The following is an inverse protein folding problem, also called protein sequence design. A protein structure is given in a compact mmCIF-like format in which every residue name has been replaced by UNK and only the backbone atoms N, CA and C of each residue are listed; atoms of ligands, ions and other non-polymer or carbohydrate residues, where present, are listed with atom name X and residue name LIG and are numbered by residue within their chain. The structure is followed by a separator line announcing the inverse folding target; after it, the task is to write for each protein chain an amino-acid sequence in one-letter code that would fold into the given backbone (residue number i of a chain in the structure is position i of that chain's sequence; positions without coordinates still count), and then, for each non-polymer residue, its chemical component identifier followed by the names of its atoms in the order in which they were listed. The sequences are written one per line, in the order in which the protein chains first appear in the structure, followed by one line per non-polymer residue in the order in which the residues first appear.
data_IF_213115067836
#
_entry.id   IF_213115067836
#
_cell.length_a   1.000
_cell.length_b   1.000
_cell.length_c   1.000
_cell.angle_alpha   90.00
_cell.angle_beta   90.00
_cell.angle_gamma   90.00
#
_symmetry.space_group_name_H-M   'P 1'
#
loop_
_entity.id
_entity.type
_entity.pdbx_description
1 polymer ?
#
# COMPACT_ATOMS: atom_id res chain seq x y z
N UNK A 1 3.14 -21.95 15.56
CA UNK A 1 2.36 -20.48 15.56
C UNK A 1 3.12 -19.41 15.36
N UNK A 2 2.90 -19.07 13.91
CA UNK A 2 3.75 -17.81 14.05
C UNK A 2 3.12 -16.80 14.83
N UNK A 3 3.97 -16.52 15.76
CA UNK A 3 3.29 -15.11 16.88
C UNK A 3 2.98 -13.85 15.60
N UNK A 4 2.00 -13.10 16.30
CA UNK A 4 2.10 -12.08 15.48
C UNK A 4 3.35 -10.93 15.39
N UNK A 5 4.03 -10.44 15.22
CA UNK A 5 5.13 -9.45 14.97
C UNK A 5 4.75 -8.35 16.25
N UNK A 6 5.20 -7.91 17.11
CA UNK A 6 5.64 -6.69 18.09
C UNK A 6 6.01 -5.45 17.61
N UNK A 7 5.06 -4.70 17.33
CA UNK A 7 6.16 -3.56 16.52
C UNK A 7 6.11 -2.49 17.47
N UNK A 8 5.07 -2.71 18.72
CA UNK A 8 5.82 -1.45 19.86
C UNK A 8 6.82 -0.96 20.06
N UNK A 9 7.90 -1.79 20.19
CA UNK A 9 9.11 -1.21 20.49
C UNK A 9 9.51 -0.35 19.57
N UNK A 10 9.54 -0.23 18.24
CA UNK A 10 9.66 0.99 17.21
C UNK A 10 9.28 2.17 16.92
N UNK A 11 10.22 3.38 16.83
CA UNK A 11 9.80 5.01 16.67
C UNK A 11 8.87 4.84 15.25
N UNK A 12 7.84 5.62 15.25
CA UNK A 12 7.03 5.86 14.35
C UNK A 12 6.97 6.85 14.31
N UNK A 13 7.43 7.83 12.27
CA UNK A 13 7.87 8.63 12.41
C UNK A 13 6.39 9.00 11.43
N UNK A 14 6.20 10.22 11.31
CA UNK A 14 5.26 11.01 10.03
C UNK A 14 5.63 10.58 8.58
N UNK A 15 4.30 9.83 8.27
CA UNK A 15 4.28 8.80 6.60
C UNK A 15 5.04 10.15 5.63
N UNK A 16 5.88 9.40 5.12
CA UNK A 16 6.51 9.87 3.81
C UNK A 16 5.65 9.39 2.46
N UNK A 17 4.51 8.74 2.44
CA UNK A 17 4.14 7.67 1.30
C UNK A 17 2.98 8.95 0.97
N UNK A 18 2.09 8.43 0.03
CA UNK A 18 1.27 9.13 -0.44
C UNK A 18 0.03 7.96 -0.22
N UNK A 19 -1.40 8.26 -0.68
CA UNK A 19 -2.62 8.03 -0.33
C UNK A 19 -3.22 8.14 1.47
N UNK A 20 -4.31 8.36 1.16
CA UNK A 20 -5.53 8.65 2.29
C UNK A 20 -5.37 8.00 3.25
N UNK A 21 -4.93 6.62 3.59
CA UNK A 21 -5.12 5.67 4.76
C UNK A 21 -4.22 6.27 5.76
N UNK A 22 -4.76 5.78 7.05
CA UNK A 22 -3.59 5.79 8.05
C UNK A 22 -2.20 5.39 8.00
N UNK A 23 -0.95 5.69 8.26
CA UNK A 23 -0.02 5.51 8.18
C UNK A 23 0.88 5.88 8.43
N UNK A 24 1.75 5.32 8.98
CA UNK A 24 3.56 6.04 9.60
C UNK A 24 4.61 5.17 9.02
N UNK A 25 6.24 5.66 9.14
CA UNK A 25 6.90 5.23 8.69
C UNK A 25 8.25 4.79 9.90
N UNK A 26 8.53 3.99 9.37
CA UNK A 26 9.32 2.57 10.37
C UNK A 26 10.70 2.47 9.82
N UNK A 27 11.71 2.71 10.65
CA UNK A 27 12.79 2.16 10.81
C UNK A 27 12.75 1.03 11.70
N UNK A 28 13.17 -0.48 10.63
CA UNK A 28 13.44 -1.74 11.56
C UNK A 28 14.69 -2.46 10.98
N UNK A 29 15.36 -2.97 11.57
CA UNK A 29 16.62 -3.90 11.00
C UNK A 29 17.29 -3.03 10.24
N UNK A 30 17.41 -1.71 9.64
CA UNK A 30 18.04 -1.21 8.64
C UNK A 30 17.18 -0.96 7.45
N UNK A 31 16.04 -1.35 7.40
CA UNK A 31 15.05 -1.09 6.53
C UNK A 31 14.11 -0.10 7.07
N UNK A 32 13.01 0.55 5.74
CA UNK A 32 12.15 1.37 6.14
C UNK A 32 10.88 0.69 5.31
N UNK A 33 10.06 0.66 6.42
CA UNK A 33 8.77 0.18 5.86
C UNK A 33 7.84 1.64 6.07
N UNK A 34 6.45 1.11 5.46
CA UNK A 34 5.22 1.74 5.24
C UNK A 34 4.44 1.00 6.64
N UNK A 35 4.08 1.42 7.71
CA UNK A 35 3.27 0.91 8.37
C UNK A 35 2.01 1.51 8.24
N UNK A 36 0.92 0.67 7.64
CA UNK A 36 -0.37 0.69 7.65
C UNK A 36 -1.38 0.03 8.74
N UNK A 37 -2.07 0.95 9.42
CA UNK A 37 -3.05 0.84 10.52
C UNK A 37 -4.43 0.35 10.39
N UNK A 38 -4.84 -0.89 10.83
CA UNK A 38 -6.39 -0.77 10.79
C UNK A 38 -6.86 0.37 11.39
N UNK A 39 -8.33 0.26 11.11
CA UNK A 39 -9.12 1.05 12.23
C UNK A 39 -9.81 0.34 12.92
N UNK A 40 -9.53 0.78 14.45
CA UNK A 40 -10.65 0.38 15.58
C UNK A 40 -11.96 0.06 15.32
N UNK A 41 -11.97 -1.42 15.73
CA UNK A 41 -13.14 -2.08 15.84
C UNK A 41 -13.64 -1.73 17.23
N UNK A 42 -13.98 -0.10 18.10
CA UNK A 42 -14.88 0.63 18.40
C UNK A 42 -16.69 -0.36 17.68
N UNK A 43 -17.10 -1.05 18.72
CA UNK A 43 -18.65 -1.09 18.16
C UNK A 43 -19.65 -0.18 18.12
N UNK A 44 -19.29 0.43 16.72
CA UNK A 44 -20.47 1.74 16.38
C UNK A 44 -21.09 0.72 15.63
N UNK A 45 -22.64 0.09 15.87
CA UNK A 45 -23.42 -0.45 15.80
C UNK A 45 -24.05 0.95 14.87
N UNK A 46 -24.10 0.52 13.27
CA UNK A 46 -24.67 1.39 12.52
C UNK A 46 -24.31 1.27 10.46
N UNK A 47 -22.97 1.03 10.96
CA UNK A 47 -22.83 1.08 9.11
C UNK A 47 -21.57 0.04 8.61
N UNK A 48 -21.99 -1.14 7.96
CA UNK A 48 -21.37 -2.45 7.45
C UNK A 48 -20.41 -1.89 6.06
N UNK A 49 -20.25 -0.46 5.85
CA UNK A 49 -19.40 0.21 5.11
C UNK A 49 -18.00 0.07 6.17
N UNK A 50 -18.01 0.17 6.87
CA UNK A 50 -16.64 0.47 7.86
C UNK A 50 -15.62 -0.69 8.14
N UNK A 51 -16.55 -1.79 7.90
CA UNK A 51 -15.87 -3.65 8.61
C UNK A 51 -14.43 -3.80 7.75
N UNK A 52 -14.81 -2.95 6.63
CA UNK A 52 -13.63 -3.73 5.45
C UNK A 52 -12.15 -2.69 5.76
N UNK A 53 -12.55 -1.68 6.86
CA UNK A 53 -11.30 -0.93 7.01
C UNK A 53 -10.61 -1.26 8.58
N UNK A 54 -11.47 -2.39 9.08
CA UNK A 54 -10.63 -3.14 10.32
C UNK A 54 -9.79 -4.19 9.70
N UNK A 55 -10.31 -4.57 8.47
CA UNK A 55 -9.27 -5.73 8.18
C UNK A 55 -8.38 -5.36 6.67
N UNK A 56 -8.52 -4.16 6.80
CA UNK A 56 -7.36 -3.46 6.37
C UNK A 56 -5.64 -4.09 5.93
N UNK A 57 -5.03 -4.24 7.42
CA UNK A 57 -3.73 -4.69 7.38
C UNK A 57 -3.48 -6.72 7.03
N UNK A 58 -4.60 -7.21 7.46
CA UNK A 58 -4.87 -8.60 7.20
C UNK A 58 -5.11 -9.10 5.52
N UNK A 59 -5.94 -7.89 5.26
CA UNK A 59 -6.45 -8.21 3.49
C UNK A 59 -5.22 -7.81 2.76
N UNK A 60 -4.37 -7.02 3.27
CA UNK A 60 -2.92 -6.75 2.55
C UNK A 60 -2.47 -7.70 2.34
N UNK A 61 -1.70 -7.62 3.65
CA UNK A 61 -0.99 -9.13 4.10
C UNK A 61 -1.43 -10.56 3.07
N UNK A 62 -2.75 -10.78 3.19
CA UNK A 62 -3.27 -12.12 2.26
C UNK A 62 -3.07 -11.77 1.09
N UNK A 63 -3.46 -11.00 0.40
CA UNK A 63 -3.22 -10.30 -0.92
C UNK A 63 -1.80 -10.34 -1.86
N UNK A 64 -1.04 -9.25 -0.78
CA UNK A 64 0.25 -9.58 -0.88
C UNK A 64 0.89 -11.53 -1.22
N UNK A 65 0.42 -11.39 -0.11
CA UNK A 65 0.84 -13.44 0.04
C UNK A 65 0.70 -14.15 -0.63
N UNK A 66 -0.33 -13.85 -1.45
CA UNK A 66 -1.07 -14.86 -2.59
C UNK A 66 -0.42 -14.45 -3.68
N UNK A 67 -0.06 -13.12 -4.07
CA UNK A 67 0.51 -12.89 -5.23
C UNK A 67 1.83 -13.40 -5.29
N UNK A 68 3.12 -12.85 -4.21
CA UNK A 68 3.96 -13.68 -4.05
C UNK A 68 4.08 -15.14 -4.27
N UNK A 69 3.25 -15.75 -3.70
CA UNK A 69 2.82 -17.36 -3.69
C UNK A 69 2.81 -17.69 -5.24
N UNK A 70 1.89 -17.04 -6.12
CA UNK A 70 1.91 -16.66 -7.61
C UNK A 70 2.79 -16.62 -8.15
N UNK A 71 3.81 -16.23 -8.00
CA UNK A 71 5.35 -15.51 -8.64
C UNK A 71 5.38 -14.51 -9.18
N UNK A 72 4.16 -13.73 -8.53
CA UNK A 72 3.90 -12.33 -9.18
C UNK A 72 4.99 -11.16 -8.07
N UNK A 73 5.71 -10.49 -8.42
CA UNK A 73 6.49 -9.74 -7.90
C UNK A 73 5.16 -8.81 -7.24
N UNK A 74 6.02 -8.30 -5.99
CA UNK A 74 4.79 -7.61 -4.99
C UNK A 74 5.26 -7.64 -3.70
N UNK A 75 4.87 -6.47 -2.91
CA UNK A 75 5.91 -5.90 -1.36
C UNK A 75 5.99 -7.07 -1.00
N UNK A 76 7.14 -6.80 0.20
CA UNK A 76 7.45 -7.54 1.22
C UNK A 76 6.75 -7.20 1.76
N UNK A 77 6.10 -7.91 2.91
CA UNK A 77 4.90 -7.41 4.07
C UNK A 77 4.91 -8.54 5.25
N UNK A 78 4.92 -7.54 6.61
CA UNK A 78 5.04 -8.72 7.77
C UNK A 78 3.61 -8.21 8.66
N UNK A 79 2.63 -8.68 8.91
CA UNK A 79 1.17 -8.68 9.97
C UNK A 79 1.74 -8.50 11.28
N UNK A 80 1.29 -7.47 12.27
CA UNK A 80 1.49 -7.16 13.48
C UNK A 80 0.44 -6.53 13.99
N UNK A 81 1.20 -6.24 15.64
CA UNK A 81 0.86 -5.89 16.36
C UNK A 81 1.74 -4.27 16.71
N UNK A 82 0.84 -3.38 16.74
CA UNK A 82 1.61 -2.10 17.56
C UNK A 82 0.39 -1.00 18.52
N UNK A 83 0.80 -1.40 20.08
CA UNK A 83 0.45 -1.36 20.73
C UNK A 83 -1.37 -1.43 20.74
N UNK A 84 -1.35 -2.66 20.48
CA UNK A 84 -2.99 -3.10 20.63
C UNK A 84 -3.57 -2.55 19.36
N UNK A 85 -2.89 -2.25 18.16
CA UNK A 85 -3.63 -2.32 17.35
C UNK A 85 -3.32 -3.22 16.00
N UNK A 86 -3.91 -3.92 15.14
CA UNK A 86 -3.70 -4.50 13.92
C UNK A 86 -3.20 -3.50 13.27
N UNK A 87 -1.95 -3.70 12.36
CA UNK A 87 -0.48 -3.67 11.46
C UNK A 87 -0.28 -3.92 10.57
N UNK A 88 0.25 -3.62 8.77
CA UNK A 88 1.18 -4.48 8.28
C UNK A 88 2.24 -3.55 7.87
N UNK A 89 3.13 -4.23 8.32
CA UNK A 89 4.35 -3.43 7.47
C UNK A 89 5.04 -3.81 6.18
N UNK A 90 4.44 -2.77 5.38
CA UNK A 90 5.10 -2.93 4.15
C UNK A 90 6.75 -2.46 3.91
N UNK A 91 7.70 -3.57 3.60
CA UNK A 91 8.46 -3.27 3.51
C UNK A 91 9.26 -2.07 1.93
N UNK A 92 10.02 -0.90 2.22
CA UNK A 92 10.06 0.04 1.44
C UNK A 92 11.03 -0.58 0.49
N UNK A 93 10.59 -1.04 -0.98
CA UNK A 93 11.32 -1.30 -1.85
C UNK A 93 12.05 -0.13 -2.59
N UNK A 94 11.77 1.41 -2.49
CA UNK A 94 12.30 2.62 -3.76
C UNK A 94 13.97 2.87 -1.90
N UNK A 95 13.71 2.26 -0.90
CA UNK A 95 15.16 2.88 0.20
C UNK A 95 15.98 2.05 -0.46
N UNK A 96 16.37 1.04 -0.87
CA UNK A 96 17.33 0.48 -1.09
C UNK A 96 17.40 0.41 -2.90
N UNK A 97 17.18 1.48 -3.20
CA UNK A 97 17.38 1.66 -4.70
C UNK A 97 18.32 2.78 -4.83
N UNK A 98 18.48 2.83 -6.14
CA UNK A 98 19.31 3.85 -6.66
C UNK A 98 18.30 5.78 -6.14
N UNK A 99 18.69 6.85 -5.64
CA UNK A 99 18.19 7.63 -4.63
C UNK A 99 17.54 8.68 -6.09
N UNK A 100 18.32 8.41 -7.02
CA UNK A 100 17.51 9.19 -8.31
C UNK A 100 16.53 8.79 -8.99
N UNK A 101 16.24 7.36 -8.45
CA UNK A 101 14.43 6.40 -9.07
C UNK A 101 13.41 7.27 -8.38
N UNK A 102 12.63 7.36 -8.83
CA UNK A 102 11.27 7.77 -8.33
C UNK A 102 9.68 6.62 -9.07
N UNK A 103 9.33 6.52 -7.53
CA UNK A 103 7.92 5.18 -7.94
C UNK A 103 6.69 5.94 -8.82
N UNK A 104 6.58 5.90 -9.88
CA UNK A 104 5.64 6.86 -10.61
C UNK A 104 4.38 5.81 -11.15
N UNK A 105 3.14 6.11 -10.32
CA UNK A 105 2.12 5.48 -10.40
C UNK A 105 1.69 5.42 -12.07
N UNK A 106 1.25 4.83 -12.46
CA UNK A 106 0.54 4.64 -14.11
C UNK A 106 -0.44 5.34 -14.53
N UNK A 107 -1.63 5.99 -12.89
CA UNK A 107 -2.24 7.14 -13.22
C UNK A 107 -1.57 8.55 -13.98
N UNK A 108 -0.32 8.61 -13.62
CA UNK A 108 0.44 9.60 -14.11
C UNK A 108 0.52 9.88 -15.39
N UNK A 109 1.00 8.22 -16.06
CA UNK A 109 0.98 8.05 -17.25
C UNK A 109 -0.57 8.56 -17.83
N UNK A 110 -1.17 7.54 -17.73
CA UNK A 110 -2.80 7.85 -18.00
C UNK A 110 -2.85 9.36 -18.25
N UNK A 111 -2.81 10.32 -17.27
CA UNK A 111 -3.57 11.52 -17.57
C UNK A 111 -2.56 12.45 -17.96
N UNK A 112 -1.03 11.70 -18.68
CA UNK A 112 -0.40 12.41 -19.54
C UNK A 112 -0.14 12.37 -21.27
N UNK A 113 -1.23 11.36 -21.26
CA UNK A 113 -1.81 11.03 -22.45
C UNK A 113 -2.82 11.79 -23.30
N UNK A 114 -2.57 12.14 -24.47
CA UNK A 114 -3.67 12.96 -25.33
C UNK A 114 -5.33 12.37 -25.03
N UNK A 115 -6.13 12.88 -24.95
CA UNK A 115 -7.31 12.46 -24.50
C UNK A 115 -7.52 12.01 -23.15
N UNK A 116 -6.42 11.98 -22.16
CA UNK A 116 -6.63 11.53 -21.19
C UNK A 116 -6.97 12.38 -20.48
N UNK A 117 -8.36 11.82 -19.43
CA UNK A 117 -8.80 12.90 -18.73
C UNK A 117 -8.27 14.05 -17.46
N UNK A 118 -9.01 14.65 -17.69
CA UNK A 118 -8.06 15.68 -16.54
C UNK A 118 -8.42 15.53 -14.59
N UNK A 119 -8.89 14.42 -14.74
CA UNK A 119 -9.05 13.86 -13.48
C UNK A 119 -9.38 12.46 -13.68
N UNK A 120 -8.46 11.69 -13.01
CA UNK A 120 -8.70 10.21 -12.81
C UNK A 120 -9.66 9.90 -12.37
N UNK A 121 -10.29 9.00 -13.20
CA UNK A 121 -11.77 7.81 -13.00
C UNK A 121 -11.14 6.83 -11.97
N UNK A 122 -11.87 6.62 -10.42
CA UNK A 122 -11.72 5.63 -10.10
C UNK A 122 -11.76 4.22 -10.93
N UNK A 123 -12.66 4.40 -11.94
CA UNK A 123 -13.00 3.08 -12.65
C UNK A 123 -11.85 3.26 -14.36
N UNK A 124 -10.83 3.14 -14.35
CA UNK A 124 -10.33 3.45 -15.56
C UNK A 124 -10.88 2.47 -16.86
N UNK A 125 -11.00 3.41 -17.98
CA UNK A 125 -11.20 2.59 -18.80
C UNK A 125 -10.63 1.47 -19.62
N UNK A 126 -10.89 0.38 -20.39
CA UNK A 126 -9.77 -0.75 -20.61
C UNK A 126 -9.39 -0.52 -21.78
N UNK A 127 -10.11 0.18 -22.89
CA UNK A 127 -9.38 0.52 -24.52
C UNK A 127 -8.35 1.41 -24.00
N UNK A 128 -8.63 2.64 -22.99
CA UNK A 128 -7.79 3.92 -22.94
C UNK A 128 -6.35 3.01 -22.02
N UNK A 129 -6.88 2.46 -20.85
CA UNK A 129 -5.89 1.46 -20.18
C UNK A 129 -4.68 0.86 -21.31
N UNK A 130 -5.18 0.36 -22.14
CA UNK A 130 -4.77 -0.69 -23.35
C UNK A 130 -3.74 0.45 -24.15
N UNK A 131 -4.52 1.65 -24.72
CA UNK A 131 -3.80 2.42 -25.49
C UNK A 131 -2.20 3.13 -24.64
N UNK A 132 -2.63 3.64 -23.35
CA UNK A 132 -1.23 3.94 -22.32
C UNK A 132 -0.45 3.07 -22.75
N UNK A 133 -0.58 1.47 -21.89
CA UNK A 133 0.16 0.49 -22.22
C UNK A 133 1.06 0.36 -23.78
N UNK A 134 0.43 0.45 -24.32
CA UNK A 134 1.11 -0.13 -26.32
C UNK A 134 1.71 1.58 -26.90
N UNK A 135 1.14 2.52 -26.20
CA UNK A 135 1.78 3.99 -27.33
C UNK A 135 2.77 4.46 -26.15
N UNK A 136 2.91 4.73 -24.88
CA UNK A 136 3.35 5.59 -23.63
C UNK A 136 4.89 5.84 -24.28
N UNK A 137 5.82 6.80 -24.53
CA UNK A 137 6.93 6.37 -24.42
C UNK A 137 7.97 5.95 -23.20
N UNK A 138 7.15 5.64 -22.22
CA UNK A 138 8.07 5.32 -20.78
C UNK A 138 7.91 4.00 -20.17
N UNK A 139 7.39 3.18 -21.33
CA UNK A 139 6.80 1.59 -20.96
C UNK A 139 7.30 1.16 -22.25
#
# INVERSE_FOLDING_TARGET
MERVRDFSPYELKVSVYDGAAEKRTMLMDGHLYMVKFGYDAAPQEEHPSRTSYVNLPVNEYIGSKVFAASGIPTQDVILGDYKGRSVVACRDFMYEMDPNLMLLHFKQLEISMPGGSSRSKARPDWEFVSQVLDEHDAL
#
